data_IF_101843694350
#
_entry.id   IF_101843694350
#
_cell.length_a   1.000
_cell.length_b   1.000
_cell.length_c   1.000
_cell.angle_alpha   90.00
_cell.angle_beta   90.00
_cell.angle_gamma   90.00
#
_symmetry.space_group_name_H-M   'P 1'
#
loop_
_entity.id
_entity.type
_entity.pdbx_description
1 polymer ?
#
# COMPACT_ATOMS: atom_id res chain seq x y z
N UNK A 1 19.52 -20.92 20.77
CA UNK A 1 18.28 -20.00 20.74
C UNK A 1 18.24 -19.93 19.14
N UNK A 2 17.31 -19.57 18.74
CA UNK A 2 17.19 -19.55 17.00
C UNK A 2 17.42 -17.15 17.62
N UNK A 3 18.23 -16.97 16.59
CA UNK A 3 18.62 -15.66 16.86
C UNK A 3 18.05 -14.54 15.90
N UNK A 4 16.56 -15.56 15.17
CA UNK A 4 15.48 -14.45 14.29
C UNK A 4 14.66 -13.89 15.51
N UNK A 5 14.88 -12.53 15.30
CA UNK A 5 14.01 -11.01 15.47
C UNK A 5 12.53 -11.33 15.26
N UNK A 6 11.31 -11.10 15.99
CA UNK A 6 10.40 -11.16 15.63
C UNK A 6 9.28 -10.24 16.42
N UNK A 7 9.62 -9.23 17.18
CA UNK A 7 9.80 -8.48 18.06
C UNK A 7 8.93 -7.19 17.06
N UNK A 8 7.68 -6.76 16.88
CA UNK A 8 7.37 -5.69 16.35
C UNK A 8 7.66 -4.08 16.56
N UNK A 9 8.37 -2.87 15.91
CA UNK A 9 8.50 -2.01 16.31
C UNK A 9 8.02 -0.76 17.13
N UNK A 10 6.70 -1.23 16.86
CA UNK A 10 5.23 -0.61 17.43
C UNK A 10 4.95 -1.78 19.20
N UNK A 11 5.36 -1.18 20.01
CA UNK A 11 5.50 -2.12 21.38
C UNK A 11 3.65 -2.12 21.48
N UNK A 12 2.57 -1.33 21.29
CA UNK A 12 0.93 -1.65 21.04
C UNK A 12 0.76 -2.82 19.71
N UNK A 13 1.24 -3.20 19.05
CA UNK A 13 1.07 -3.74 18.44
C UNK A 13 0.02 -5.27 18.48
N UNK A 14 -0.90 -5.15 18.00
CA UNK A 14 -1.87 -6.46 18.18
C UNK A 14 -1.55 -7.58 17.96
N UNK A 15 -1.94 -8.63 19.02
CA UNK A 15 -1.55 -9.52 18.51
C UNK A 15 -1.52 -10.60 17.52
N UNK A 16 -2.51 -10.37 16.42
CA UNK A 16 -2.17 -10.67 14.76
C UNK A 16 -1.01 -10.41 14.10
N UNK A 17 -0.27 -9.14 14.24
CA UNK A 17 0.92 -8.81 14.02
C UNK A 17 1.84 -9.66 14.32
N UNK A 18 2.24 -9.70 15.72
CA UNK A 18 2.92 -10.75 16.34
C UNK A 18 2.98 -12.33 16.03
N UNK A 19 1.90 -12.58 15.81
CA UNK A 19 1.86 -14.27 15.00
C UNK A 19 2.47 -13.91 13.74
N UNK A 20 2.04 -12.98 12.87
CA UNK A 20 2.61 -12.63 11.74
C UNK A 20 4.09 -12.63 11.62
N UNK A 21 5.00 -12.05 12.32
CA UNK A 21 6.22 -11.72 12.42
C UNK A 21 6.82 -12.99 12.93
N UNK A 22 6.52 -13.63 13.75
CA UNK A 22 6.77 -15.19 14.49
C UNK A 22 6.55 -15.63 13.51
N UNK A 23 5.82 -16.08 12.20
CA UNK A 23 5.52 -16.92 11.24
C UNK A 23 6.88 -16.42 10.33
N UNK A 24 7.08 -15.50 9.79
CA UNK A 24 8.10 -14.64 8.96
C UNK A 24 9.17 -15.78 9.62
N UNK A 25 9.48 -15.35 10.84
CA UNK A 25 10.56 -15.42 11.36
C UNK A 25 11.17 -17.31 11.20
N UNK A 26 10.01 -17.79 11.91
CA UNK A 26 10.13 -19.22 11.88
C UNK A 26 10.82 -19.95 10.61
N UNK A 27 10.14 -19.22 9.09
CA UNK A 27 10.20 -20.02 7.62
C UNK A 27 11.61 -18.97 7.85
N UNK A 28 12.07 -18.36 7.97
CA UNK A 28 13.11 -17.72 7.64
C UNK A 28 14.68 -18.50 7.28
N UNK A 29 15.28 -18.49 6.14
CA UNK A 29 16.23 -19.61 6.17
C UNK A 29 15.61 -21.03 5.45
N UNK A 30 13.85 -21.74 5.43
CA UNK A 30 13.60 -22.48 5.23
C UNK A 30 12.76 -22.57 4.30
N UNK A 31 11.87 -21.40 4.00
CA UNK A 31 11.18 -21.73 2.90
C UNK A 31 10.79 -19.77 2.12
N UNK A 32 9.92 -19.91 1.13
CA UNK A 32 9.73 -18.50 0.34
C UNK A 32 8.33 -18.39 0.37
N UNK A 33 7.86 -17.35 0.88
CA UNK A 33 6.18 -17.14 0.60
C UNK A 33 6.17 -16.44 -1.12
N UNK A 34 4.97 -17.29 -1.74
CA UNK A 34 4.34 -16.47 -2.57
C UNK A 34 4.21 -15.23 -2.73
N UNK A 35 4.27 -14.16 -2.99
CA UNK A 35 3.55 -13.27 -3.41
C UNK A 35 2.94 -12.42 -4.67
N UNK A 36 2.16 -11.73 -4.98
CA UNK A 36 1.79 -11.17 -5.67
C UNK A 36 1.31 -9.99 -5.81
N UNK A 37 1.29 -8.76 -6.71
CA UNK A 37 0.91 -7.20 -6.06
C UNK A 37 -0.67 -7.18 -7.12
N UNK A 38 -1.10 -6.83 -6.55
CA UNK A 38 -2.70 -6.23 -7.78
C UNK A 38 -2.78 -5.17 -7.55
N UNK A 39 -3.19 -4.15 -9.05
CA UNK A 39 -3.23 -2.65 -8.83
C UNK A 39 -4.77 -2.63 -8.84
N UNK A 40 -5.38 -3.41 -9.63
CA UNK A 40 -7.54 -3.22 -9.55
C UNK A 40 -7.92 -3.87 -8.58
N UNK A 41 -9.47 -3.65 -8.57
CA UNK A 41 -10.65 -4.17 -8.04
C UNK A 41 -10.69 -5.67 -8.63
N UNK A 42 -10.18 -5.85 -9.74
CA UNK A 42 -10.19 -6.86 -10.61
C UNK A 42 -9.31 -8.54 -10.40
N UNK A 43 -8.27 -7.94 -9.68
CA UNK A 43 -7.01 -8.51 -9.49
C UNK A 43 -7.19 -9.53 -10.28
N UNK A 44 -6.65 -9.42 -11.58
CA UNK A 44 -6.26 -10.38 -12.86
C UNK A 44 -5.11 -11.09 -12.41
N UNK A 45 -4.11 -10.88 -11.94
CA UNK A 45 -2.77 -11.36 -11.71
C UNK A 45 -3.25 -12.56 -10.92
N UNK A 46 -4.14 -12.38 -9.57
CA UNK A 46 -4.45 -13.15 -8.69
C UNK A 46 -4.99 -14.04 -9.41
N UNK A 47 -6.07 -14.22 -10.86
CA UNK A 47 -6.97 -15.16 -11.00
C UNK A 47 -6.10 -15.44 -11.90
N UNK A 48 -4.93 -15.51 -12.78
CA UNK A 48 -4.22 -15.54 -13.66
C UNK A 48 -3.29 -16.93 -12.98
N UNK A 49 -2.82 -16.58 -12.08
CA UNK A 49 -2.08 -17.63 -10.99
C UNK A 49 -2.73 -18.67 -10.76
N UNK A 50 -4.11 -18.35 -9.92
CA UNK A 50 -5.02 -19.67 -9.82
C UNK A 50 -5.12 -20.53 -10.88
N UNK A 51 -5.76 -19.88 -12.25
CA UNK A 51 -6.13 -20.55 -13.49
C UNK A 51 -5.12 -21.53 -13.89
N UNK A 52 -3.36 -21.05 -14.01
CA UNK A 52 -2.61 -21.58 -14.63
C UNK A 52 -2.02 -22.68 -13.31
N UNK A 53 -2.14 -22.66 -11.85
CA UNK A 53 -1.70 -23.15 -11.33
C UNK A 53 -2.25 -24.07 -10.50
N UNK A 54 -3.20 -23.76 -10.56
CA UNK A 54 -3.99 -24.28 -9.48
C UNK A 54 -4.43 -23.88 -7.59
N UNK A 55 -3.64 -22.72 -7.56
CA UNK A 55 -3.11 -22.25 -6.32
C UNK A 55 -3.22 -20.75 -6.36
N UNK A 56 -3.26 -20.04 -5.24
CA UNK A 56 -3.15 -18.34 -5.10
C UNK A 56 -2.24 -18.46 -4.34
N UNK A 57 -1.37 -17.14 -4.58
CA UNK A 57 -0.28 -16.66 -3.76
C UNK A 57 -0.53 -16.44 -2.04
N UNK A 58 0.59 -17.07 -1.02
CA UNK A 58 0.19 -16.97 0.25
C UNK A 58 0.30 -15.11 0.45
N UNK A 59 0.95 -14.25 -0.25
CA UNK A 59 0.78 -12.77 0.11
C UNK A 59 0.32 -12.15 -1.00
N UNK A 60 -0.56 -11.27 -0.76
CA UNK A 60 -0.98 -10.45 -1.68
C UNK A 60 -0.78 -9.26 -1.53
N UNK A 61 -0.24 -8.14 -2.38
CA UNK A 61 0.06 -6.95 -2.31
C UNK A 61 -1.02 -5.81 -2.99
N UNK A 62 -1.33 -4.56 -2.33
CA UNK A 62 -2.53 -3.51 -2.46
C UNK A 62 -1.93 -2.17 -3.15
N UNK A 63 -2.27 -1.94 -4.31
CA UNK A 63 -2.24 -0.39 -4.30
C UNK A 63 -3.04 0.23 -3.51
N UNK A 64 -2.95 1.45 -3.13
CA UNK A 64 -3.47 2.53 -2.37
C UNK A 64 -3.71 3.70 -2.87
N UNK A 65 -3.41 3.61 -4.08
CA UNK A 65 -3.01 5.57 -5.13
C UNK A 65 -4.35 5.72 -4.94
N UNK A 66 -5.47 5.49 -5.45
CA UNK A 66 -6.51 6.17 -4.98
C UNK A 66 -7.58 6.86 -3.60
N UNK A 67 -6.66 6.20 -2.64
CA UNK A 67 -6.86 7.26 -1.04
C UNK A 67 -6.01 8.20 -1.30
N UNK A 68 -5.19 8.56 -2.07
CA UNK A 68 -4.46 10.06 -2.35
C UNK A 68 -5.87 11.10 -2.13
N UNK A 69 -5.61 11.99 -1.41
CA UNK A 69 -6.85 13.12 -1.09
C UNK A 69 -6.40 14.59 -2.18
N UNK A 70 -5.30 14.44 -2.96
CA UNK A 70 -4.89 15.22 -3.88
C UNK A 70 -4.93 15.11 -5.38
N UNK A 71 -5.58 14.01 -5.54
CA UNK A 71 -5.60 13.70 -6.93
C UNK A 71 -6.01 14.94 -7.89
N UNK A 72 -4.83 15.31 -9.04
CA UNK A 72 -5.62 16.10 -9.58
C UNK A 72 -6.39 15.97 -10.86
N UNK A 73 -7.74 15.75 -10.60
CA UNK A 73 -8.75 15.58 -11.59
C UNK A 73 -8.86 16.78 -12.84
N UNK A 74 -8.33 17.48 -12.95
CA UNK A 74 -8.32 18.64 -13.79
C UNK A 74 -6.87 19.15 -14.22
N UNK A 75 -5.94 18.60 -14.02
CA UNK A 75 -4.50 18.38 -14.75
C UNK A 75 -4.70 17.29 -15.00
N UNK A 76 -4.52 16.17 -15.56
CA UNK A 76 -4.28 14.71 -15.57
C UNK A 76 -4.64 14.15 -16.94
N UNK A 77 -3.68 13.11 -17.32
CA UNK A 77 -4.46 12.01 -18.21
C UNK A 77 -4.80 10.78 -18.34
N UNK A 78 -5.41 10.57 -19.75
CA UNK A 78 -6.25 9.04 -19.33
C UNK A 78 -5.71 7.97 -18.80
N UNK A 79 -4.37 7.49 -18.66
CA UNK A 79 -3.59 6.54 -17.98
C UNK A 79 -3.76 6.77 -16.38
N UNK A 80 -3.44 7.87 -16.02
CA UNK A 80 -3.45 7.91 -14.61
C UNK A 80 -4.78 7.88 -14.13
N UNK A 81 -5.87 7.79 -15.25
CA UNK A 81 -7.33 8.33 -14.44
C UNK A 81 -8.20 6.84 -14.34
N UNK A 82 -7.31 5.99 -15.71
CA UNK A 82 -7.56 4.89 -15.30
C UNK A 82 -7.21 3.78 -14.20
N UNK A 83 -5.84 4.27 -13.65
CA UNK A 83 -5.33 3.45 -13.00
C UNK A 83 -6.05 4.12 -11.39
N UNK A 84 -6.62 5.17 -11.27
CA UNK A 84 -7.33 5.79 -10.42
C UNK A 84 -8.37 5.26 -9.96
N UNK A 85 -9.30 5.22 -11.22
CA UNK A 85 -10.97 4.92 -11.30
C UNK A 85 -10.65 3.19 -10.87
N UNK A 86 -9.58 2.06 -11.29
CA UNK A 86 -10.13 0.73 -11.61
C UNK A 86 -9.15 0.23 -9.78
N UNK A 87 -8.35 1.44 -9.48
CA UNK A 87 -7.52 1.04 -8.32
C UNK A 87 -9.23 1.29 -6.90
N UNK A 88 -10.08 2.20 -7.39
CA UNK A 88 -10.61 2.81 -6.46
C UNK A 88 -11.85 1.75 -5.59
N UNK A 89 -11.36 2.02 -3.96
CA UNK A 89 -12.31 0.80 -3.56
C UNK A 89 -11.29 -0.45 -3.29
N UNK A 90 -10.06 -0.43 -3.31
CA UNK A 90 -9.13 -1.90 -2.97
C UNK A 90 -9.22 -2.32 -1.50
N UNK A 91 -9.08 -1.33 -0.67
CA UNK A 91 -9.51 -1.99 0.51
C UNK A 91 -10.61 -2.73 0.94
N UNK A 92 -11.41 -2.75 0.09
CA UNK A 92 -12.71 -4.21 0.01
C UNK A 92 -12.34 -5.48 -0.21
N UNK A 93 -11.48 -5.48 -1.36
CA UNK A 93 -10.62 -6.85 -1.14
C UNK A 93 -9.25 -7.21 -0.30
N UNK A 94 -8.63 -6.29 0.29
CA UNK A 94 -7.80 -6.50 1.46
C UNK A 94 -8.97 -7.36 2.40
N UNK A 95 -9.59 -7.02 2.74
CA UNK A 95 -10.80 -7.61 3.90
C UNK A 95 -11.22 -9.00 3.44
N UNK A 96 -11.52 -8.86 2.45
CA UNK A 96 -11.88 -10.38 1.61
C UNK A 96 -10.47 -10.99 1.78
N UNK A 97 -9.65 -10.89 1.76
CA UNK A 97 -8.08 -11.77 1.73
C UNK A 97 -7.91 -11.70 3.15
N UNK A 98 -8.11 -10.72 4.06
CA UNK A 98 -7.66 -11.10 5.45
C UNK A 98 -8.96 -12.16 6.30
N UNK A 99 -9.98 -13.17 5.80
CA UNK A 99 -11.24 -13.25 5.45
C UNK A 99 -10.44 -14.93 5.66
N UNK A 100 -9.81 -14.66 4.40
CA UNK A 100 -9.06 -16.29 3.85
C UNK A 100 -7.95 -16.27 4.70
N UNK A 101 -7.53 -15.68 5.37
CA UNK A 101 -6.08 -15.48 6.25
C UNK A 101 -5.14 -15.45 5.32
N UNK A 102 -4.91 -14.68 4.42
CA UNK A 102 -3.68 -14.51 3.36
C UNK A 102 -2.92 -13.37 4.09
N UNK A 103 -2.06 -13.56 3.60
CA UNK A 103 -1.22 -12.47 4.26
C UNK A 103 -1.14 -11.67 2.87
N UNK A 104 -0.86 -9.98 4.27
CA UNK A 104 -1.03 -8.86 3.43
C UNK A 104 -0.33 -8.27 3.27
N UNK A 105 0.04 -6.96 2.13
CA UNK A 105 1.18 -5.58 2.00
C UNK A 105 0.46 -5.17 1.14
N UNK A 106 0.69 -3.15 1.61
CA UNK A 106 0.20 -2.87 0.59
C UNK A 106 1.04 -1.61 1.05
N UNK A 107 1.21 -1.31 -0.41
CA UNK A 107 1.83 0.36 -0.75
C UNK A 107 0.56 1.48 -0.99
N UNK A 108 1.54 2.43 -1.11
CA UNK A 108 1.14 3.72 -1.81
C UNK A 108 1.72 4.40 -2.77
N UNK A 109 1.25 4.40 -3.49
CA UNK A 109 1.93 5.28 -4.70
C UNK A 109 1.26 7.12 -4.48
N UNK A 110 1.44 7.24 -3.29
CA UNK A 110 1.16 8.67 -2.80
C UNK A 110 1.45 9.98 -3.94
N UNK A 111 0.18 10.53 -4.05
CA UNK A 111 0.03 11.75 -5.35
C UNK A 111 0.42 12.69 -4.44
N UNK A 112 0.79 13.81 -4.91
CA UNK A 112 1.71 14.67 -4.38
C UNK A 112 0.77 15.51 -3.95
N UNK A 113 0.77 16.21 -2.45
CA UNK A 113 -0.16 16.53 -1.89
C UNK A 113 0.01 18.54 -2.12
N UNK A 114 1.01 18.62 -3.08
CA UNK A 114 1.24 20.37 -3.54
C UNK A 114 1.25 19.86 -5.14
N UNK A 115 0.51 20.93 -5.98
CA UNK A 115 0.47 21.02 -7.31
C UNK A 115 1.19 20.34 -8.17
N UNK A 116 0.41 19.16 -8.10
CA UNK A 116 0.82 17.66 -9.03
C UNK A 116 -0.47 17.87 -9.95
N UNK A 117 0.50 17.05 -11.42
CA UNK A 117 -0.25 16.82 -12.33
C UNK A 117 -0.46 15.31 -12.79
N UNK A 118 -0.95 14.65 -13.17
CA UNK A 118 -1.66 13.23 -13.29
C UNK A 118 -0.86 12.57 -12.63
N UNK A 119 0.07 11.77 -12.57
CA UNK A 119 0.99 10.56 -11.53
C UNK A 119 2.14 11.44 -10.80
N UNK A 120 1.40 11.92 -9.76
CA UNK A 120 2.27 13.35 -9.92
C UNK A 120 3.01 12.58 -8.47
N UNK A 121 3.01 11.23 -8.05
CA UNK A 121 4.04 10.32 -7.18
C UNK A 121 5.23 10.36 -7.91
N UNK A 122 5.49 10.63 -9.44
CA UNK A 122 6.44 10.92 -10.00
C UNK A 122 7.07 12.21 -10.26
N UNK A 123 8.47 12.53 -9.75
CA UNK A 123 9.26 13.75 -9.43
C UNK A 123 9.30 14.93 -10.64
N UNK A 124 8.89 14.31 -11.90
CA UNK A 124 8.62 14.84 -12.73
C UNK A 124 7.53 15.90 -12.98
N UNK A 125 6.37 15.45 -12.27
CA UNK A 125 5.08 15.58 -12.17
C UNK A 125 4.34 16.56 -11.24
N UNK A 126 5.50 17.07 -10.26
CA UNK A 126 5.51 17.79 -8.85
C UNK A 126 6.45 18.54 -8.59
N UNK A 127 6.55 19.50 -8.50
CA UNK A 127 7.33 20.54 -7.36
C UNK A 127 7.56 20.69 -6.00
N UNK A 128 6.77 19.35 -5.68
CA UNK A 128 7.09 18.78 -4.39
C UNK A 128 8.22 18.75 -3.74
N UNK A 129 8.84 19.91 -2.58
CA UNK A 129 9.77 19.13 -1.97
C UNK A 129 10.20 18.18 -0.75
N UNK A 130 10.21 16.98 -1.10
CA UNK A 130 10.24 16.25 0.20
C UNK A 130 11.34 16.86 1.71
N UNK A 131 12.29 17.23 1.20
CA UNK A 131 12.90 17.40 2.04
C UNK A 131 12.32 18.96 3.10
N UNK A 132 11.60 20.03 2.68
CA UNK A 132 10.50 20.98 3.51
C UNK A 132 9.51 19.89 3.87
N UNK A 133 9.25 18.69 3.80
CA UNK A 133 8.05 18.09 4.50
C UNK A 133 8.33 17.39 5.70
N UNK A 134 9.33 17.66 6.18
CA UNK A 134 10.25 17.38 7.39
C UNK A 134 10.78 18.44 8.43
N UNK A 135 10.17 19.79 7.50
CA UNK A 135 10.56 21.06 8.32
C UNK A 135 9.23 21.51 8.83
N UNK A 136 8.86 21.58 10.15
CA UNK A 136 7.65 22.29 10.77
C UNK A 136 7.09 23.19 10.00
N UNK A 137 5.42 23.11 10.10
CA UNK A 137 4.91 24.67 9.17
C UNK A 137 5.19 24.60 8.14
N UNK A 138 6.05 24.47 6.97
CA UNK A 138 6.09 24.98 6.04
C UNK A 138 4.85 24.18 4.87
N UNK A 139 4.46 24.73 3.75
CA UNK A 139 3.31 24.46 2.85
C UNK A 139 3.13 22.71 2.87
N UNK A 140 4.43 21.94 2.92
CA UNK A 140 4.68 20.76 2.28
C UNK A 140 4.60 19.56 3.58
N UNK A 141 5.22 20.23 4.88
CA UNK A 141 4.74 19.48 5.94
C UNK A 141 3.34 19.22 6.22
N UNK A 142 2.46 20.62 6.23
CA UNK A 142 1.19 20.69 6.69
C UNK A 142 0.33 19.48 5.77
N UNK A 143 0.92 19.54 4.01
CA UNK A 143 0.26 18.63 2.93
C UNK A 143 0.34 17.26 3.31
N UNK A 144 1.55 17.19 3.84
CA UNK A 144 1.85 15.91 4.11
C UNK A 144 1.05 15.42 5.61
N UNK A 145 1.30 16.11 6.43
CA UNK A 145 0.61 15.67 7.87
C UNK A 145 -1.30 15.31 7.35
N UNK A 146 -1.77 16.36 6.71
CA UNK A 146 -2.95 16.48 6.08
C UNK A 146 -3.21 14.77 5.35
N UNK A 147 -2.21 14.33 4.58
CA UNK A 147 -2.51 13.01 3.90
C UNK A 147 -2.65 12.16 4.75
N UNK A 148 -1.35 11.58 5.51
CA UNK A 148 -1.60 10.98 6.70
C UNK A 148 -2.37 10.95 7.59
N UNK A 149 -2.73 11.77 7.88
CA UNK A 149 -3.92 11.58 8.73
C UNK A 149 -4.54 11.30 8.23
N UNK A 150 -5.21 11.38 6.95
CA UNK A 150 -6.16 11.12 6.00
C UNK A 150 -6.40 9.14 6.05
N UNK A 151 -4.84 8.96 5.57
CA UNK A 151 -4.51 7.30 5.36
C UNK A 151 -4.60 6.38 6.76
N UNK A 152 -4.16 7.66 7.95
CA UNK A 152 -4.01 7.14 9.10
C UNK A 152 -5.66 6.81 9.72
N UNK A 153 -6.54 7.46 9.58
CA UNK A 153 -8.16 8.03 9.36
C UNK A 153 -9.02 5.96 8.59
N UNK A 154 -8.32 5.94 7.52
CA UNK A 154 -8.40 4.80 6.53
C UNK A 154 -8.70 3.73 6.95
N UNK A 155 -7.02 3.73 7.56
CA UNK A 155 -6.60 2.16 8.36
C UNK A 155 -6.44 1.77 9.54
N UNK A 156 -7.47 2.33 10.33
CA UNK A 156 -8.00 2.23 11.81
C UNK A 156 -8.45 0.86 12.56
#
# INVERSE_FOLDING_TARGET
MSDKLYTPSNPNAQQGVRNVLKYLSDITYEKIITGQHTQTMAQEELHLIEKVTGKQPALLGFELLSYSPNINYSDTDDECMTEVTENYGTLKRVWEWAEKKGLITMCWHWFSPLYGRSKSFFSENTDFDASKAVIDSTPENKALLSDMDTMAGILR
#
